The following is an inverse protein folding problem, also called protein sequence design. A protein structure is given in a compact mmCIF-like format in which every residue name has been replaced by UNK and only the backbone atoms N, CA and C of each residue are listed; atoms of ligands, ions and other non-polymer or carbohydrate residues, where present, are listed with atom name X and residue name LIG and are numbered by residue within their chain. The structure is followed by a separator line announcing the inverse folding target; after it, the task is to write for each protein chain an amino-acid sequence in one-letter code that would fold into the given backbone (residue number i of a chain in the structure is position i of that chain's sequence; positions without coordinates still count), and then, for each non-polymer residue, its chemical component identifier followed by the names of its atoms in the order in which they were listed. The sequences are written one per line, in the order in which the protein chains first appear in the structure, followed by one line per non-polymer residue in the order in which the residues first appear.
data_IF_220646620084
#
_entry.id   IF_220646620084
#
_cell.length_a   1.000
_cell.length_b   1.000
_cell.length_c   1.000
_cell.angle_alpha   90.00
_cell.angle_beta   90.00
_cell.angle_gamma   90.00
#
_symmetry.space_group_name_H-M   'P 1'
#
loop_
_entity.id
_entity.type
_entity.pdbx_description
1 polymer ?
#
# COMPACT_ATOMS: atom_id res chain seq x y z
N UNK A 1 -67.28 36.41 59.24
CA UNK A 1 -66.98 35.17 58.82
C UNK A 1 -67.52 34.80 57.66
N UNK A 2 -66.11 34.80 56.54
CA UNK A 2 -66.35 34.34 55.18
C UNK A 2 -65.22 32.33 55.00
N UNK A 3 -66.13 31.85 54.94
CA UNK A 3 -65.49 30.14 55.00
C UNK A 3 -64.56 30.18 53.42
N UNK A 4 -63.62 29.33 53.61
CA UNK A 4 -62.55 29.11 52.74
C UNK A 4 -62.97 27.87 52.07
N UNK A 5 -62.93 28.03 50.58
CA UNK A 5 -62.89 26.85 49.56
C UNK A 5 -61.85 26.96 48.46
N UNK A 6 -60.66 26.65 49.12
CA UNK A 6 -60.21 25.29 48.96
C UNK A 6 -59.27 25.29 46.94
N UNK A 7 -58.39 25.74 46.55
CA UNK A 7 -58.15 25.48 45.02
C UNK A 7 -57.83 24.29 44.89
N UNK A 8 -58.67 23.81 43.56
CA UNK A 8 -58.76 23.18 43.27
C UNK A 8 -57.17 22.77 42.14
N UNK A 9 -56.75 21.61 43.17
CA UNK A 9 -55.04 21.27 42.76
C UNK A 9 -55.36 20.60 41.20
N UNK A 10 -55.26 21.11 40.26
CA UNK A 10 -54.94 19.47 38.67
C UNK A 10 -53.92 19.24 39.02
N UNK A 11 -54.18 17.90 39.15
CA UNK A 11 -53.29 16.34 39.48
C UNK A 11 -53.08 16.20 37.88
N UNK A 12 -52.16 16.98 36.98
CA UNK A 12 -51.70 16.39 35.81
C UNK A 12 -51.29 15.06 36.15
N UNK A 13 -51.74 14.26 35.70
CA UNK A 13 -51.78 12.69 35.71
C UNK A 13 -50.10 13.09 34.82
N UNK A 14 -49.02 13.15 35.35
CA UNK A 14 -47.99 13.05 34.89
C UNK A 14 -47.62 11.46 33.84
N UNK A 15 -48.13 11.22 32.80
CA UNK A 15 -48.15 10.37 31.90
C UNK A 15 -46.90 10.49 31.59
N UNK A 16 -45.67 9.88 32.48
CA UNK A 16 -43.81 10.25 32.25
C UNK A 16 -43.74 8.40 32.15
N UNK A 17 -44.29 8.25 30.96
CA UNK A 17 -43.88 7.42 29.68
C UNK A 17 -42.55 7.73 29.29
N UNK A 18 -41.56 7.98 30.64
CA UNK A 18 -39.90 7.46 30.21
C UNK A 18 -39.88 7.02 29.14
N UNK A 19 -39.47 7.28 28.16
CA UNK A 19 -38.91 7.14 27.16
C UNK A 19 -37.69 5.49 27.10
N UNK A 20 -38.56 4.59 27.28
CA UNK A 20 -38.32 3.19 27.76
C UNK A 20 -38.18 3.22 25.51
N UNK A 21 -37.20 3.26 24.89
CA UNK A 21 -37.28 2.67 23.47
C UNK A 21 -38.13 1.80 23.39
N UNK A 22 -39.31 2.13 22.55
CA UNK A 22 -40.56 1.39 22.13
C UNK A 22 -40.04 0.38 21.95
N UNK A 23 -39.98 -0.94 22.33
CA UNK A 23 -39.24 -2.32 22.02
C UNK A 23 -39.59 -2.76 20.61
N UNK A 24 -40.71 -2.35 19.72
CA UNK A 24 -41.18 -2.56 18.68
C UNK A 24 -40.56 -1.83 17.56
N UNK A 25 -39.89 -0.79 17.82
CA UNK A 25 -38.94 0.17 17.22
C UNK A 25 -37.42 0.13 17.20
N UNK A 26 -37.72 -0.72 18.06
CA UNK A 26 -35.89 -1.32 18.49
C UNK A 26 -36.10 -2.41 17.67
N UNK A 27 -36.67 -3.46 18.03
CA UNK A 27 -36.94 -4.45 16.95
C UNK A 27 -36.89 -4.45 15.23
N UNK A 28 -37.56 -3.32 15.09
CA UNK A 28 -38.27 -2.75 13.67
C UNK A 28 -35.99 -2.35 12.98
N UNK A 29 -35.65 -1.47 13.79
CA UNK A 29 -34.21 -1.00 13.88
C UNK A 29 -32.82 -2.13 14.24
N UNK A 30 -33.21 -3.50 14.50
CA UNK A 30 -32.64 -4.47 14.84
C UNK A 30 -31.49 -4.79 14.06
N UNK A 31 -31.90 -4.78 12.79
CA UNK A 31 -31.05 -5.55 11.30
C UNK A 31 -29.91 -4.09 10.95
N UNK A 32 -31.06 -3.15 11.00
CA UNK A 32 -29.84 -1.96 10.30
C UNK A 32 -28.42 -1.52 11.99
N UNK A 33 -29.52 -2.09 12.77
CA UNK A 33 -28.32 -1.42 13.94
C UNK A 33 -26.79 -2.78 13.81
N UNK A 34 -27.15 -3.80 13.85
CA UNK A 34 -26.29 -5.18 13.28
C UNK A 34 -25.85 -5.20 12.07
N UNK A 35 -26.45 -4.69 11.17
CA UNK A 35 -25.73 -4.38 9.83
C UNK A 35 -24.33 -3.48 10.23
N UNK A 36 -24.64 -2.20 10.48
CA UNK A 36 -23.82 -0.51 11.20
C UNK A 36 -22.87 -1.29 11.81
N UNK A 37 -23.38 -2.28 13.18
CA UNK A 37 -21.80 -2.91 13.71
C UNK A 37 -21.40 -3.86 13.10
N UNK A 38 -22.10 -4.66 12.17
CA UNK A 38 -21.28 -5.92 11.05
C UNK A 38 -19.66 -4.84 10.72
N UNK A 39 -20.33 -3.91 9.65
CA UNK A 39 -19.85 -2.96 9.02
C UNK A 39 -18.52 -2.15 9.48
N UNK A 40 -18.57 -1.19 10.54
CA UNK A 40 -17.89 -0.79 11.45
C UNK A 40 -16.65 -1.28 12.01
N UNK A 41 -17.01 -3.03 12.13
CA UNK A 41 -16.20 -4.01 12.79
C UNK A 41 -15.57 -4.71 11.78
N UNK A 42 -15.99 -5.02 10.76
CA UNK A 42 -15.36 -5.59 9.02
C UNK A 42 -14.52 -4.90 9.07
N UNK A 43 -14.64 -3.09 8.48
CA UNK A 43 -13.92 -1.99 7.88
C UNK A 43 -12.93 -1.66 8.73
N UNK A 44 -13.13 -1.71 10.12
CA UNK A 44 -12.05 -1.63 11.24
C UNK A 44 -11.27 -2.17 10.96
N UNK A 45 -11.36 -3.30 11.30
CA UNK A 45 -10.73 -4.77 11.06
C UNK A 45 -9.87 -5.06 9.54
N UNK A 46 -10.85 -4.79 8.90
CA UNK A 46 -9.94 -5.07 7.03
C UNK A 46 -9.08 -3.60 7.26
N UNK A 47 -9.22 -2.63 7.60
CA UNK A 47 -8.05 -1.46 7.24
C UNK A 47 -7.01 -1.93 7.63
N UNK A 48 -7.37 -2.35 9.42
CA UNK A 48 -5.90 -3.11 9.91
C UNK A 48 -5.13 -3.72 9.20
N UNK A 49 -5.45 -5.18 8.95
CA UNK A 49 -5.45 -5.97 8.19
C UNK A 49 -4.44 -5.92 6.99
N UNK A 50 -5.46 -4.70 6.29
CA UNK A 50 -4.35 -4.54 5.18
C UNK A 50 -3.64 -3.57 5.22
N UNK A 51 -3.51 -2.70 6.19
CA UNK A 51 -2.46 -2.09 6.33
C UNK A 51 -0.79 -2.84 6.98
N UNK A 52 -1.08 -3.93 7.97
CA UNK A 52 -0.26 -5.34 8.08
C UNK A 52 0.34 -6.10 7.00
N UNK A 53 -0.95 -6.47 6.41
CA UNK A 53 0.02 -7.16 5.06
C UNK A 53 0.33 -6.47 4.39
N UNK A 54 -0.19 -5.24 3.46
CA UNK A 54 0.75 -4.44 2.57
C UNK A 54 2.30 -4.00 3.50
N UNK A 55 2.19 -3.92 4.55
CA UNK A 55 4.17 -3.37 5.26
C UNK A 55 4.68 -5.05 5.19
N UNK A 56 3.93 -6.21 4.92
CA UNK A 56 5.08 -7.26 5.31
C UNK A 56 5.35 -7.42 3.96
N UNK A 57 4.14 -7.29 2.85
CA UNK A 57 4.09 -7.56 1.53
C UNK A 57 5.35 -6.57 0.69
N UNK A 58 5.33 -4.90 1.37
CA UNK A 58 6.29 -3.91 0.88
C UNK A 58 7.68 -4.21 1.08
N UNK A 59 7.98 -5.48 2.67
CA UNK A 59 9.26 -5.53 2.84
C UNK A 59 9.45 -6.79 2.21
N UNK A 60 9.34 -7.48 1.82
CA UNK A 60 9.42 -8.70 0.69
C UNK A 60 9.67 -8.08 -0.26
N UNK A 61 9.22 -7.41 -1.01
CA UNK A 61 9.40 -6.76 -2.31
C UNK A 61 10.24 -5.55 -2.63
N UNK A 62 10.58 -4.93 -1.42
CA UNK A 62 11.53 -4.11 -1.14
C UNK A 62 12.64 -4.79 -1.09
N UNK A 63 13.03 -6.53 -0.95
CA UNK A 63 14.30 -6.88 -0.82
C UNK A 63 14.62 -7.29 -2.15
N UNK A 64 13.51 -7.72 -2.74
CA UNK A 64 13.75 -8.58 -4.36
C UNK A 64 14.62 -7.12 -5.15
N UNK A 65 13.62 -5.81 -4.69
CA UNK A 65 14.39 -4.69 -5.52
C UNK A 65 15.75 -4.22 -5.12
N UNK A 66 15.79 -4.38 -3.99
CA UNK A 66 17.64 -3.75 -3.30
C UNK A 66 18.55 -4.68 -3.60
N UNK A 67 17.89 -6.01 -3.52
CA UNK A 67 19.08 -6.94 -4.47
C UNK A 67 19.47 -6.76 -5.75
N UNK A 68 18.33 -6.38 -6.29
CA UNK A 68 19.10 -5.95 -7.71
C UNK A 68 19.58 -5.03 -7.91
N UNK A 69 19.06 -3.44 -7.31
CA UNK A 69 19.85 -2.31 -7.32
C UNK A 69 21.31 -2.59 -6.63
N UNK A 70 21.64 -3.07 -4.99
CA UNK A 70 22.54 -3.54 -4.65
C UNK A 70 23.89 -4.18 -5.53
N UNK A 71 22.87 -5.21 -6.37
CA UNK A 71 24.27 -5.85 -7.73
C UNK A 71 24.81 -4.77 -8.60
N UNK A 72 23.85 -3.75 -9.11
CA UNK A 72 24.26 -2.84 -10.24
C UNK A 72 25.34 -2.27 -9.12
N UNK A 73 24.76 -1.61 -8.38
CA UNK A 73 26.15 -0.70 -6.92
C UNK A 73 27.46 -1.18 -7.21
N UNK A 74 27.20 -2.71 -6.68
CA UNK A 74 28.26 -2.97 -6.32
C UNK A 74 29.65 -3.38 -7.78
N UNK A 75 28.80 -3.53 -8.82
CA UNK A 75 29.20 -3.91 -10.12
C UNK A 75 29.89 -3.01 -10.73
N UNK A 76 28.99 -1.57 -11.18
CA UNK A 76 29.26 -0.67 -10.70
C UNK A 76 30.56 -0.21 -9.92
N UNK A 77 30.77 0.32 -9.51
CA UNK A 77 31.76 0.12 -8.22
C UNK A 77 33.16 -0.28 -8.46
N UNK A 78 33.03 -1.87 -8.57
CA UNK A 78 34.23 -2.82 -9.10
C UNK A 78 34.63 -2.12 -10.28
N UNK A 79 34.03 -2.22 -11.52
CA UNK A 79 34.74 -1.42 -12.53
C UNK A 79 35.07 -0.30 -12.81
N UNK A 80 34.85 0.60 -11.71
CA UNK A 80 34.90 2.05 -11.83
C UNK A 80 36.42 2.19 -11.32
N UNK A 81 36.68 1.31 -10.11
CA UNK A 81 38.16 1.12 -9.37
C UNK A 81 38.81 -0.01 -10.75
N UNK A 82 38.72 -0.60 -11.38
CA UNK A 82 39.37 -1.44 -12.19
C UNK A 82 39.90 -0.81 -13.57
N UNK A 83 38.71 0.27 -14.03
CA UNK A 83 38.83 1.22 -15.01
C UNK A 83 40.05 2.11 -14.97
N UNK A 84 39.87 2.82 -13.67
CA UNK A 84 40.66 4.17 -13.17
C UNK A 84 42.17 3.54 -12.80
N UNK A 85 42.37 2.29 -12.12
CA UNK A 85 43.78 1.23 -12.03
C UNK A 85 44.72 1.13 -13.83
N UNK A 86 43.37 0.98 -14.60
CA UNK A 86 44.00 0.23 -16.31
C UNK A 86 44.32 1.91 -16.30
N UNK A 87 43.64 2.94 -15.96
CA UNK A 87 43.96 4.18 -16.97
C UNK A 87 45.63 4.75 -15.59
N UNK A 88 45.68 4.63 -15.36
CA UNK A 88 46.59 5.04 -14.26
C UNK A 88 47.99 4.16 -14.59
N UNK A 89 47.82 2.90 -15.46
CA UNK A 89 48.87 2.09 -15.32
C UNK A 89 49.19 1.93 -16.54
N UNK A 90 48.38 1.63 -17.42
CA UNK A 90 48.57 1.89 -19.17
C UNK A 90 48.49 3.14 -19.55
N UNK A 91 49.92 3.56 -20.48
CA UNK A 91 50.30 5.02 -21.08
C UNK A 91 49.31 4.75 -22.32
N UNK A 92 48.19 3.47 -22.41
CA UNK A 92 48.17 3.61 -24.17
C UNK A 92 47.71 4.51 -24.71
N UNK A 93 48.01 4.82 -25.64
CA UNK A 93 47.35 5.81 -26.71
C UNK A 93 46.21 5.27 -27.58
N UNK A 94 45.58 5.25 -27.92
CA UNK A 94 44.65 4.48 -28.83
C UNK A 94 43.22 4.52 -28.82
N UNK A 95 42.31 4.04 -29.77
CA UNK A 95 41.09 3.47 -29.90
C UNK A 95 40.26 2.67 -28.55
N UNK A 96 41.32 2.25 -27.88
CA UNK A 96 40.78 1.49 -26.67
C UNK A 96 40.53 2.26 -25.07
N UNK A 97 41.16 3.29 -25.44
CA UNK A 97 41.32 4.57 -24.24
C UNK A 97 39.75 5.02 -24.02
N UNK A 98 39.08 5.44 -25.47
CA UNK A 98 37.78 6.35 -25.71
C UNK A 98 37.08 5.02 -25.37
N UNK A 99 37.24 3.59 -25.70
CA UNK A 99 35.76 2.43 -24.94
C UNK A 99 35.94 2.84 -24.04
N UNK A 100 37.19 3.10 -22.77
CA UNK A 100 37.42 2.46 -21.40
C UNK A 100 36.97 3.72 -21.06
N UNK A 101 37.07 5.04 -21.16
CA UNK A 101 36.54 6.16 -20.61
C UNK A 101 35.21 6.69 -20.77
N UNK A 102 34.29 5.94 -21.84
CA UNK A 102 32.88 5.85 -21.80
C UNK A 102 32.14 4.72 -20.90
N UNK A 103 33.22 3.73 -21.10
CA UNK A 103 32.49 3.06 -19.86
C UNK A 103 32.74 3.64 -18.57
N UNK A 104 33.60 3.89 -18.30
CA UNK A 104 33.79 4.95 -16.81
C UNK A 104 33.12 5.58 -16.53
N UNK A 105 32.41 6.65 -17.84
CA UNK A 105 30.97 7.21 -17.15
C UNK A 105 30.08 6.67 -17.29
N UNK A 106 29.48 5.55 -18.42
CA UNK A 106 28.49 4.97 -18.02
C UNK A 106 28.73 4.38 -16.59
N UNK A 107 29.72 3.73 -15.62
CA UNK A 107 29.50 3.52 -14.24
C UNK A 107 29.26 4.21 -13.18
N UNK A 108 29.72 5.72 -13.53
CA UNK A 108 29.62 6.72 -12.80
C UNK A 108 28.21 7.18 -12.67
N UNK A 109 27.99 7.25 -13.99
CA UNK A 109 26.23 7.44 -13.93
C UNK A 109 25.36 6.75 -13.28
N UNK A 110 25.65 5.35 -13.46
CA UNK A 110 25.03 4.56 -12.90
C UNK A 110 24.95 4.50 -11.57
N UNK A 111 25.94 4.95 -10.59
CA UNK A 111 25.89 4.94 -9.28
C UNK A 111 25.35 6.39 -9.18
N UNK A 112 25.67 7.33 -9.81
CA UNK A 112 24.83 8.24 -9.33
C UNK A 112 23.17 8.16 -9.29
N UNK A 113 22.43 7.37 -10.41
CA UNK A 113 20.92 7.14 -10.62
C UNK A 113 20.93 6.46 -9.37
N UNK A 114 22.09 5.42 -8.83
CA UNK A 114 21.63 4.54 -7.74
C UNK A 114 21.30 5.44 -6.45
N UNK A 115 22.41 6.15 -5.98
CA UNK A 115 22.43 7.06 -5.07
C UNK A 115 20.86 8.28 -4.92
N UNK A 116 20.36 8.39 -6.14
CA UNK A 116 18.87 9.05 -6.31
C UNK A 116 17.61 8.03 -5.47
N UNK A 117 18.08 7.05 -5.12
CA UNK A 117 17.16 5.59 -4.56
C UNK A 117 16.65 6.42 -2.94
N UNK A 118 15.48 6.52 -3.18
CA UNK A 118 15.14 6.62 -1.96
C UNK A 118 15.32 5.46 -0.52
N UNK A 119 16.30 5.86 0.40
CA UNK A 119 16.49 4.94 1.29
C UNK A 119 15.83 4.77 2.95
N UNK A 120 14.67 6.21 3.07
CA UNK A 120 14.28 5.50 4.13
C UNK A 120 12.59 5.89 3.77
N UNK A 121 11.75 4.66 4.06
CA UNK A 121 10.70 4.98 3.68
C UNK A 121 9.55 6.35 4.57
N UNK A 122 9.20 7.61 3.92
CA UNK A 122 8.85 8.55 4.66
C UNK A 122 7.26 8.01 4.83
N UNK A 123 7.16 6.90 6.23
CA UNK A 123 6.04 6.30 6.67
C UNK A 123 5.25 7.66 7.30
N UNK A 124 4.12 7.98 6.39
CA UNK A 124 3.14 9.14 6.88
C UNK A 124 3.02 8.12 8.73
N UNK A 125 3.47 8.77 9.39
CA UNK A 125 3.31 8.94 10.98
C UNK A 125 1.78 8.47 11.40
N UNK A 126 1.31 7.38 11.22
CA UNK A 126 -0.26 7.59 11.94
C UNK A 126 -0.24 8.17 13.25
N UNK A 127 0.03 9.45 13.78
CA UNK A 127 -0.58 9.95 14.59
C UNK A 127 -2.19 9.48 14.68
N UNK A 128 -1.86 8.22 15.93
CA UNK A 128 -3.64 7.74 16.14
C UNK A 128 -4.78 8.73 16.97
N UNK A 129 -4.40 10.38 16.69
CA UNK A 129 -5.55 11.34 17.56
C UNK A 129 -5.55 12.01 16.71
N UNK A 130 -6.24 11.88 15.41
CA UNK A 130 -6.36 12.94 14.58
C UNK A 130 -7.72 12.23 13.33
N UNK A 131 -8.62 11.97 13.59
CA UNK A 131 -9.77 11.96 13.35
C UNK A 131 -10.14 13.44 12.74
N UNK A 132 -10.64 13.52 11.25
CA UNK A 132 -10.50 14.69 10.68
C UNK A 132 -9.32 15.83 10.84
N UNK A 133 -8.59 15.71 9.84
CA UNK A 133 -8.21 16.49 9.59
C UNK A 133 -7.42 16.65 8.29
N UNK A 134 -7.77 17.41 6.74
CA UNK A 134 -7.09 17.26 5.55
C UNK A 134 -6.07 16.25 5.04
N UNK A 135 -6.75 15.56 3.62
CA UNK A 135 -6.25 15.24 3.25
C UNK A 135 -4.55 16.34 2.46
N UNK A 136 -3.99 16.45 3.08
CA UNK A 136 -2.40 16.99 2.94
C UNK A 136 -2.22 16.38 1.77
N UNK A 137 -2.60 16.87 0.77
CA UNK A 137 -1.84 16.46 -0.73
C UNK A 137 -0.43 16.99 -0.99
N UNK A 138 -0.11 17.46 -0.27
CA UNK A 138 1.61 17.34 -0.29
C UNK A 138 1.94 16.44 -1.38
N UNK A 139 2.46 16.45 -2.50
CA UNK A 139 3.18 15.22 -3.12
C UNK A 139 4.69 14.91 -2.56
N UNK A 140 4.49 14.24 -1.43
CA UNK A 140 5.47 13.57 -1.35
C UNK A 140 6.57 13.28 -2.80
N UNK A 141 7.33 13.78 -3.06
CA UNK A 141 7.37 13.90 -4.52
C UNK A 141 7.63 12.72 -4.91
N UNK A 142 6.32 12.47 -5.90
CA UNK A 142 6.36 11.40 -6.26
C UNK A 142 7.37 10.71 -7.54
N UNK A 143 8.43 9.93 -6.49
CA UNK A 143 9.50 9.77 -7.85
C UNK A 143 9.17 8.06 -8.13
N UNK A 144 8.20 8.65 -9.18
CA UNK A 144 8.75 7.23 -9.90
C UNK A 144 8.87 6.10 -9.90
N UNK A 145 9.40 5.14 -8.99
CA UNK A 145 10.14 4.28 -8.75
C UNK A 145 10.83 3.47 -9.89
N UNK A 146 9.46 3.26 -10.57
CA UNK A 146 9.50 2.09 -11.62
C UNK A 146 10.04 3.06 -12.94
N UNK A 147 10.18 4.04 -13.35
CA UNK A 147 11.29 4.85 -14.02
C UNK A 147 12.39 4.92 -13.66
N UNK A 148 12.54 5.41 -12.30
CA UNK A 148 14.25 5.39 -11.95
C UNK A 148 14.55 3.79 -12.33
N UNK A 149 13.91 2.81 -11.45
CA UNK A 149 14.63 1.42 -12.08
C UNK A 149 14.82 1.29 -13.46
N UNK A 150 13.66 1.51 -14.56
CA UNK A 150 13.74 1.15 -15.88
C UNK A 150 15.64 2.18 -16.55
N UNK A 151 15.20 3.09 -15.84
CA UNK A 151 16.61 3.95 -16.63
C UNK A 151 17.88 3.09 -15.48
N UNK A 152 17.59 3.17 -14.25
CA UNK A 152 18.95 2.03 -13.48
C UNK A 152 19.39 0.81 -14.71
N UNK A 153 17.93 -0.04 -15.17
CA UNK A 153 18.35 -0.97 -16.18
C UNK A 153 18.96 -1.06 -17.22
N UNK A 154 18.84 0.29 -17.60
CA UNK A 154 18.91 1.01 -19.10
C UNK A 154 20.20 1.15 -18.98
N UNK A 155 20.97 1.81 -18.47
CA UNK A 155 22.48 2.12 -17.88
C UNK A 155 23.34 1.00 -17.23
N UNK A 156 23.12 0.49 -17.06
CA UNK A 156 23.50 -1.10 -16.24
C UNK A 156 23.79 -1.76 -18.11
N UNK A 157 22.97 -2.02 -18.62
CA UNK A 157 22.67 -2.84 -20.11
C UNK A 157 23.68 -2.00 -20.91
N UNK A 158 23.83 -0.46 -21.02
CA UNK A 158 24.72 0.15 -21.81
C UNK A 158 26.36 -0.05 -21.35
N UNK A 159 26.56 0.04 -19.94
CA UNK A 159 27.92 -0.53 -19.61
C UNK A 159 28.06 -1.77 -19.82
N UNK A 160 27.64 -2.78 -19.77
CA UNK A 160 27.26 -4.35 -20.05
C UNK A 160 28.03 -3.98 -21.08
N UNK A 161 27.34 -3.57 -22.65
CA UNK A 161 27.59 -3.26 -24.09
C UNK A 161 29.01 -2.95 -23.99
N UNK A 162 29.27 -1.36 -23.68
CA UNK A 162 30.55 -1.58 -23.44
C UNK A 162 31.75 -1.98 -22.75
N UNK A 163 31.22 -2.75 -21.66
CA UNK A 163 32.34 -3.47 -21.68
C UNK A 163 32.80 -5.57 -22.01
N UNK A 164 31.67 -5.24 -23.31
CA UNK A 164 31.55 -6.49 -23.73
C UNK A 164 31.53 -7.99 -22.44
N UNK A 165 30.44 -7.53 -21.64
CA UNK A 165 30.07 -8.68 -20.66
C UNK A 165 28.67 -8.48 -20.99
N UNK A 166 28.20 -10.22 -20.56
CA UNK A 166 26.67 -10.29 -20.76
C UNK A 166 26.03 -10.03 -19.24
N UNK A 167 25.04 -8.93 -19.80
CA UNK A 167 23.94 -8.53 -18.64
C UNK A 167 23.34 -9.20 -17.83
N UNK A 168 23.21 -9.92 -16.38
CA UNK A 168 22.94 -10.62 -15.53
C UNK A 168 21.23 -9.90 -15.52
N UNK A 169 20.02 -10.78 -15.46
CA UNK A 169 18.88 -10.27 -15.48
C UNK A 169 18.05 -11.09 -14.32
N UNK A 170 18.62 -10.88 -13.09
CA UNK A 170 18.12 -10.72 -12.22
C UNK A 170 16.96 -9.43 -11.77
N UNK A 171 15.57 -9.22 -12.37
CA UNK A 171 14.87 -7.94 -12.30
C UNK A 171 13.85 -8.28 -11.46
N UNK A 172 13.81 -7.17 -10.45
CA UNK A 172 12.34 -7.37 -9.91
C UNK A 172 11.01 -6.53 -9.96
N UNK A 173 10.41 -7.15 -9.53
CA UNK A 173 8.60 -6.88 -10.81
C UNK A 173 8.49 -5.97 -9.70
N UNK A 174 7.52 -4.48 -9.76
CA UNK A 174 7.01 -3.44 -9.15
C UNK A 174 5.29 -3.84 -9.79
N UNK A 175 4.96 -4.29 -8.77
CA UNK A 175 3.14 -4.14 -9.50
C UNK A 175 2.46 -2.74 -9.02
N UNK A 176 2.01 -2.16 -9.89
CA UNK A 176 1.44 -0.73 -9.30
C UNK A 176 0.19 -1.38 -8.78
N UNK A 177 0.11 -1.21 -7.58
CA UNK A 177 -1.49 -1.36 -7.25
C UNK A 177 -2.52 -0.43 -7.43
N UNK A 178 -3.25 -1.00 -7.96
CA UNK A 178 -4.58 0.18 -8.86
C UNK A 178 -5.19 0.04 -7.75
N UNK A 179 -5.84 1.77 -7.97
CA UNK A 179 -6.48 2.11 -6.93
C UNK A 179 -7.88 1.30 -6.89
N UNK A 180 -8.19 0.56 -5.58
CA UNK A 180 -9.44 0.06 -5.81
C UNK A 180 -9.53 -1.19 -6.03
N UNK A 181 -8.21 -1.97 -6.20
CA UNK A 181 -7.90 -3.64 -5.79
C UNK A 181 -8.45 -3.94 -4.55
N UNK A 182 -8.14 -3.23 -3.26
CA UNK A 182 -8.60 -3.82 -2.09
C UNK A 182 -10.25 -4.29 -1.83
N UNK A 183 -9.94 -4.79 -0.57
CA UNK A 183 -11.81 -5.52 -0.21
C UNK A 183 -12.81 -4.27 0.16
N UNK A 184 -12.05 -3.09 0.11
CA UNK A 184 -13.27 -1.83 0.28
C UNK A 184 -13.93 -1.28 -0.74
N UNK A 185 -13.53 -1.85 -2.42
CA UNK A 185 -14.15 -1.76 -3.12
C UNK A 185 -15.35 -2.60 -3.47
N UNK A 186 -15.08 -3.84 -2.99
CA UNK A 186 -16.77 -4.29 -2.60
C UNK A 186 -17.72 -4.41 -2.12
N UNK A 187 -17.60 -3.19 -1.38
CA UNK A 187 -18.67 -2.46 -0.31
C UNK A 187 -19.73 -1.59 -1.09
N UNK A 188 -18.65 -0.85 -2.48
CA UNK A 188 -19.48 0.52 -3.27
C UNK A 188 -20.69 0.20 -3.97
N UNK A 189 -20.98 -1.24 -4.42
CA UNK A 189 -21.53 -1.82 -5.41
C UNK A 189 -23.07 -2.00 -4.93
N UNK A 190 -23.73 -0.86 -4.38
CA UNK A 190 -25.37 -1.46 -4.03
C UNK A 190 -25.98 -0.02 -4.19
N UNK A 191 -26.24 0.67 -5.29
CA UNK A 191 -27.38 1.42 -5.88
C UNK A 191 -27.12 2.15 -6.97
N UNK A 192 -27.81 0.92 -8.04
CA UNK A 192 -28.58 1.24 -9.38
C UNK A 192 -29.32 0.32 -9.86
N UNK A 193 -30.35 0.87 -10.41
CA UNK A 193 -30.91 -0.33 -10.45
C UNK A 193 -31.17 -0.43 -12.44
N UNK A 194 -30.47 -1.73 -12.26
CA UNK A 194 -31.35 -2.06 -13.70
C UNK A 194 -31.66 -3.60 -13.85
N UNK A 195 -32.93 -3.80 -14.15
CA UNK A 195 -32.95 -5.12 -14.50
C UNK A 195 -32.44 -5.83 -15.03
N UNK A 196 -31.66 -7.01 -15.06
CA UNK A 196 -31.11 -7.98 -16.15
C UNK A 196 -30.82 -9.12 -15.10
N UNK A 197 -31.70 -10.39 -15.80
CA UNK A 197 -32.01 -11.49 -15.38
C UNK A 197 -30.91 -12.24 -15.57
N UNK A 198 -30.38 -12.79 -15.05
CA UNK A 198 -28.99 -13.26 -15.12
C UNK A 198 -28.81 -14.00 -13.46
N UNK A 199 -28.91 -15.44 -14.09
CA UNK A 199 -28.90 -16.89 -12.77
C UNK A 199 -27.87 -16.74 -12.16
N UNK A 200 -28.55 -16.65 -10.63
CA UNK A 200 -27.02 -16.78 -9.46
C UNK A 200 -26.88 -18.41 -9.37
N UNK A 201 -25.44 -18.10 -10.06
CA UNK A 201 -24.44 -19.45 -9.47
C UNK A 201 -24.08 -19.11 -8.14
N UNK A 202 -23.77 -20.23 -6.93
CA UNK A 202 -23.31 -20.23 -5.90
C UNK A 202 -22.02 -19.53 -5.89
N UNK A 203 -21.44 -18.44 -5.10
CA UNK A 203 -19.71 -18.00 -4.92
C UNK A 203 -19.34 -19.21 -3.93
N UNK A 204 -18.86 -20.23 -5.19
CA UNK A 204 -17.76 -21.07 -4.35
C UNK A 204 -16.37 -19.96 -4.47
N UNK A 205 -16.07 -19.78 -2.79
CA UNK A 205 -14.88 -19.31 -2.55
C UNK A 205 -13.54 -20.76 -2.59
N UNK A 206 -12.22 -20.14 -2.74
CA UNK A 206 -11.23 -20.93 -2.42
C UNK A 206 -10.93 -20.86 -1.37
N UNK A 207 -11.76 -21.55 -0.21
CA UNK A 207 -11.55 -21.91 0.95
C UNK A 207 -11.33 -23.69 1.18
N UNK A 208 -10.20 -24.36 0.55
CA UNK A 208 -10.58 -25.74 1.36
C UNK A 208 -10.64 -26.15 2.43
N UNK A 209 -11.45 -26.07 2.85
CA UNK A 209 -11.61 -26.42 4.13
C UNK A 209 -10.49 -27.39 4.90
N UNK A 210 -10.07 -26.47 6.06
CA UNK A 210 -8.89 -27.13 6.83
C UNK A 210 -9.41 -27.96 7.54
N UNK A 211 -9.39 -29.35 7.17
CA UNK A 211 -9.42 -30.65 8.11
C UNK A 211 -9.11 -30.49 9.57
N UNK A 212 -10.18 -30.03 10.56
CA UNK A 212 -9.45 -29.80 11.99
C UNK A 212 -8.98 -31.47 12.24
N UNK A 213 -9.59 -32.38 11.61
CA UNK A 213 -8.91 -33.60 12.39
C UNK A 213 -7.35 -33.38 12.82
N UNK A 214 -6.60 -32.63 11.78
CA UNK A 214 -4.88 -32.64 11.90
C UNK A 214 -4.82 -31.72 12.88
N UNK A 215 -5.15 -31.08 13.48
CA UNK A 215 -5.22 -30.72 15.06
C UNK A 215 -5.21 -31.75 16.24
N UNK A 216 -4.24 -31.93 16.49
CA UNK A 216 -4.14 -32.80 17.51
C UNK A 216 -4.24 -31.86 18.74
N UNK A 217 -5.17 -31.41 19.48
CA UNK A 217 -5.29 -31.03 20.95
C UNK A 217 -5.34 -32.21 22.03
#
# INVERSE_FOLDING_TARGET
MIETHSAEKQEAMDWDMDMVDDPLEEISNLESKFYNQGYDSGHAHGRLHGLFEGRELGKEKAWELWEEVGFYDGWASMWIQVLQAKAAASGTAGSKRGKEARALNHAQVLVELINTFPTINPTQSINSNAVSEMVDDTPAADIDLASLLSLIRARYRLLCSSLGTRPRLASATIVEANPGSGAAAAGRTGSDGGEAEGVVQGIEGPMKGVDTRQLRF
#
